data_IF_510794965018
#
_entry.id   IF_510794965018
#
_cell.length_a   1.000
_cell.length_b   1.000
_cell.length_c   1.000
_cell.angle_alpha   90.00
_cell.angle_beta   90.00
_cell.angle_gamma   90.00
#
_symmetry.space_group_name_H-M   'P 1'
#
loop_
_entity.id
_entity.type
_entity.pdbx_description
1 polymer ?
#
# COMPACT_ATOMS: atom_id res chain seq x y z
N UNK A 1 55.01 -29.67 71.15
CA UNK A 1 55.84 -29.85 70.03
C UNK A 1 54.88 -30.03 68.93
N UNK A 2 55.29 -28.99 67.76
CA UNK A 2 54.65 -28.95 66.45
C UNK A 2 52.89 -28.60 66.07
N UNK A 3 53.03 -27.25 65.59
CA UNK A 3 52.02 -26.38 65.09
C UNK A 3 52.07 -27.05 63.96
N UNK A 4 51.05 -26.84 63.12
CA UNK A 4 50.74 -26.53 61.65
C UNK A 4 48.95 -26.71 60.89
N UNK A 5 48.88 -25.67 60.87
CA UNK A 5 48.21 -24.36 59.81
C UNK A 5 47.27 -25.21 59.07
N UNK A 6 46.23 -24.40 58.84
CA UNK A 6 44.85 -23.97 58.36
C UNK A 6 45.21 -24.02 56.71
N UNK A 7 44.64 -24.85 56.23
CA UNK A 7 44.36 -24.15 54.41
C UNK A 7 43.13 -23.99 54.24
N UNK A 8 42.56 -22.73 54.53
CA UNK A 8 40.83 -22.28 54.12
C UNK A 8 41.83 -21.54 52.91
N UNK A 9 40.53 -22.51 52.20
CA UNK A 9 40.22 -22.57 50.37
C UNK A 9 39.68 -20.72 50.32
N UNK A 10 40.18 -20.00 50.05
CA UNK A 10 39.41 -18.80 49.65
C UNK A 10 39.56 -18.83 47.80
N UNK A 11 38.26 -19.08 47.77
CA UNK A 11 37.82 -19.27 45.47
C UNK A 11 37.82 -17.63 45.75
N UNK A 12 38.47 -16.88 45.40
CA UNK A 12 38.89 -15.39 44.92
C UNK A 12 37.79 -15.62 43.65
N UNK A 13 36.27 -15.61 43.96
CA UNK A 13 35.40 -14.74 42.85
C UNK A 13 35.71 -13.12 42.64
N UNK A 14 36.44 -13.13 41.72
CA UNK A 14 36.69 -11.19 41.19
C UNK A 14 36.46 -11.57 39.38
N UNK A 15 35.88 -10.59 39.13
CA UNK A 15 34.32 -10.67 38.16
C UNK A 15 35.11 -10.20 37.09
N UNK A 16 33.71 -11.33 35.93
CA UNK A 16 33.26 -10.87 34.83
C UNK A 16 32.70 -9.86 34.28
N UNK A 17 33.00 -8.70 35.09
CA UNK A 17 32.39 -7.53 34.60
C UNK A 17 33.59 -6.02 33.92
N UNK A 18 33.39 -7.09 32.37
CA UNK A 18 33.95 -5.57 31.76
C UNK A 18 33.50 -6.36 30.33
N UNK A 19 32.60 -5.72 30.04
CA UNK A 19 31.78 -6.34 28.79
C UNK A 19 30.69 -5.04 28.52
N UNK A 20 30.76 -3.87 29.47
CA UNK A 20 29.08 -3.09 29.74
C UNK A 20 29.80 -1.32 29.15
N UNK A 21 30.80 -1.64 28.58
CA UNK A 21 31.70 -0.27 28.36
C UNK A 21 31.60 0.46 26.79
N UNK A 22 31.04 -0.42 25.53
CA UNK A 22 30.83 -0.53 24.52
C UNK A 22 29.41 0.44 24.53
N UNK A 23 29.78 1.91 23.87
CA UNK A 23 29.00 2.94 23.66
C UNK A 23 28.00 2.31 23.16
N UNK A 24 26.48 2.51 22.88
CA UNK A 24 25.83 2.05 21.47
C UNK A 24 26.61 2.72 20.40
N UNK A 25 25.99 1.76 19.65
CA UNK A 25 26.61 2.52 18.28
C UNK A 25 25.92 3.56 18.10
N UNK A 26 25.96 4.10 17.17
CA UNK A 26 25.08 5.58 16.66
C UNK A 26 23.77 4.43 15.97
N UNK A 27 22.84 4.66 16.03
CA UNK A 27 21.83 4.40 14.94
C UNK A 27 21.79 5.30 14.09
N UNK A 28 22.06 4.36 12.65
CA UNK A 28 22.09 5.28 11.42
C UNK A 28 21.28 5.81 11.26
N UNK A 29 21.40 7.38 11.48
CA UNK A 29 20.47 8.20 10.37
C UNK A 29 19.52 7.72 9.74
N UNK A 30 18.43 7.43 9.97
CA UNK A 30 17.26 7.64 9.11
C UNK A 30 17.25 8.59 8.09
N UNK A 31 17.08 7.86 6.44
CA UNK A 31 16.76 9.04 5.68
C UNK A 31 15.95 9.83 5.74
N UNK A 32 15.92 10.64 5.22
CA UNK A 32 14.87 11.86 5.24
C UNK A 32 13.72 11.03 4.82
N UNK A 33 12.11 11.46 5.56
CA UNK A 33 10.97 10.76 5.09
C UNK A 33 10.69 11.14 3.67
N UNK A 34 9.99 9.69 3.41
CA UNK A 34 9.93 9.43 2.07
C UNK A 34 8.15 10.14 1.54
N UNK A 35 8.24 10.66 0.41
CA UNK A 35 6.48 11.23 0.05
C UNK A 35 5.57 10.29 0.11
N UNK A 36 4.35 10.30 0.60
CA UNK A 36 3.40 9.68 0.65
C UNK A 36 2.91 9.54 -0.75
N UNK A 37 2.88 8.59 -1.94
CA UNK A 37 2.09 8.54 -3.08
C UNK A 37 0.93 7.38 -3.36
N UNK A 38 0.13 7.87 -2.91
CA UNK A 38 -1.00 7.02 -3.63
C UNK A 38 -2.41 7.07 -4.81
N UNK A 39 -2.08 5.70 -5.04
CA UNK A 39 -3.28 5.38 -6.45
C UNK A 39 -4.26 4.94 -6.17
N UNK A 40 -5.10 5.22 -6.21
CA UNK A 40 -6.76 4.59 -6.27
C UNK A 40 -7.37 4.50 -7.94
N UNK A 41 -7.77 3.00 -8.62
CA UNK A 41 -7.56 2.89 -9.55
C UNK A 41 -8.20 1.66 -9.68
N UNK A 42 -8.86 1.47 -11.34
CA UNK A 42 -9.50 0.32 -11.42
C UNK A 42 -8.67 -0.37 -12.79
N UNK A 43 -9.08 -1.96 -12.86
CA UNK A 43 -8.11 -2.58 -13.66
C UNK A 43 -8.50 -2.69 -15.15
N UNK A 44 -10.24 -2.29 -15.44
CA UNK A 44 -10.72 -2.43 -16.52
C UNK A 44 -10.50 -0.87 -17.05
N UNK A 45 -10.63 0.24 -16.32
CA UNK A 45 -10.42 1.66 -16.33
C UNK A 45 -9.47 1.58 -17.46
N UNK A 46 -9.73 2.68 -18.86
CA UNK A 46 -8.41 3.04 -19.81
C UNK A 46 -7.41 3.70 -19.55
N UNK A 47 -8.09 4.63 -18.57
CA UNK A 47 -7.08 6.32 -18.20
C UNK A 47 -6.14 5.10 -16.83
N UNK A 48 -6.72 4.32 -15.93
CA UNK A 48 -5.74 3.76 -15.04
C UNK A 48 -4.87 2.94 -15.71
N UNK A 49 -5.10 1.88 -16.66
CA UNK A 49 -4.06 1.20 -17.18
C UNK A 49 -2.91 1.91 -17.99
N UNK A 50 -3.48 3.23 -18.84
CA UNK A 50 -2.32 3.66 -19.18
C UNK A 50 -1.90 4.72 -18.61
N UNK A 51 -1.92 5.32 -17.34
CA UNK A 51 -1.90 5.87 -16.62
C UNK A 51 -0.40 5.44 -15.54
N UNK A 52 -0.53 3.83 -15.24
CA UNK A 52 0.40 2.89 -14.14
C UNK A 52 1.51 2.55 -15.58
N UNK A 53 0.76 2.28 -16.64
CA UNK A 53 1.76 1.24 -17.62
C UNK A 53 2.84 2.47 -18.08
N UNK A 54 2.52 4.00 -18.52
CA UNK A 54 2.98 4.81 -19.50
C UNK A 54 3.27 6.33 -18.33
N UNK A 55 2.88 6.42 -17.22
CA UNK A 55 3.68 7.36 -15.99
C UNK A 55 4.10 6.82 -15.21
N UNK A 56 3.23 6.17 -14.41
CA UNK A 56 3.60 5.57 -12.86
C UNK A 56 5.06 4.59 -12.93
N UNK A 57 5.30 3.71 -14.10
CA UNK A 57 6.08 2.79 -14.17
C UNK A 57 7.23 3.89 -14.22
N UNK A 58 7.31 4.87 -14.46
CA UNK A 58 8.67 5.86 -15.19
C UNK A 58 9.55 6.43 -13.43
N UNK A 59 8.90 5.64 -12.36
CA UNK A 59 9.57 5.97 -11.51
C UNK A 59 10.32 4.98 -10.87
N UNK A 60 10.55 4.08 -11.27
CA UNK A 60 11.71 2.69 -11.28
C UNK A 60 12.49 3.17 -11.64
N UNK A 61 12.41 4.06 -13.59
CA UNK A 61 13.35 4.26 -13.98
C UNK A 61 14.66 5.64 -13.89
N UNK A 62 13.58 6.80 -13.47
CA UNK A 62 13.86 7.78 -13.15
C UNK A 62 14.78 7.88 -11.66
N UNK A 63 14.93 6.93 -10.72
CA UNK A 63 15.08 7.06 -8.83
C UNK A 63 14.39 7.67 -8.16
N UNK A 64 13.05 8.47 -8.86
CA UNK A 64 11.85 8.52 -8.24
C UNK A 64 11.56 7.80 -7.17
N UNK A 65 11.43 6.58 -6.93
CA UNK A 65 10.96 5.64 -5.99
C UNK A 65 11.81 5.24 -5.19
N UNK A 66 12.47 5.78 -4.97
CA UNK A 66 13.89 6.11 -3.25
C UNK A 66 12.63 7.34 -2.81
N UNK A 67 12.12 8.06 -2.74
CA UNK A 67 11.95 9.19 -2.62
C UNK A 67 10.07 9.23 -2.40
N UNK A 68 9.95 7.72 -2.57
CA UNK A 68 7.97 7.69 -2.75
C UNK A 68 8.18 6.64 -1.77
N UNK A 69 7.33 6.48 -0.93
CA UNK A 69 6.12 5.16 -0.79
C UNK A 69 4.87 5.35 -1.72
N UNK A 70 5.12 4.34 -2.00
CA UNK A 70 3.64 3.99 -2.84
C UNK A 70 3.09 2.77 -2.37
N UNK A 71 1.88 3.16 -2.41
CA UNK A 71 0.40 2.64 -2.36
C UNK A 71 -0.22 2.32 -3.02
N UNK A 72 -0.64 1.31 -3.85
CA UNK A 72 -1.78 0.91 -4.96
C UNK A 72 -2.97 0.53 -4.14
N UNK A 73 -4.30 0.74 -4.63
CA UNK A 73 -5.62 0.45 -4.38
C UNK A 73 -6.52 -0.21 -5.32
N UNK A 74 -6.60 -1.30 -5.78
CA UNK A 74 -7.19 -1.43 -7.03
C UNK A 74 -8.77 -1.66 -6.07
N UNK A 75 -9.91 -0.58 -6.83
CA UNK A 75 -10.91 -0.85 -6.04
C UNK A 75 -11.32 0.29 -7.07
N UNK A 76 -11.31 1.48 -7.22
CA UNK A 76 -11.76 2.89 -7.88
C UNK A 76 -13.35 2.86 -7.30
N UNK A 77 -14.11 2.73 -8.69
CA UNK A 77 -15.75 3.08 -8.67
C UNK A 77 -16.27 1.81 -8.11
N UNK A 78 -15.65 0.42 -8.31
CA UNK A 78 -16.70 -0.56 -7.58
C UNK A 78 -17.61 -0.14 -6.02
N UNK A 79 -18.52 -0.77 -6.00
CA UNK A 79 -19.20 -0.41 -4.94
C UNK A 79 -19.89 -2.19 -4.26
N UNK A 80 -19.67 -1.76 -2.97
CA UNK A 80 -20.54 -2.77 -2.27
C UNK A 80 -22.13 -2.83 -1.94
N UNK A 81 -22.76 -4.01 -2.58
CA UNK A 81 -24.09 -4.56 -3.01
C UNK A 81 -24.78 -5.79 -2.41
N UNK A 82 -26.18 -5.23 -1.47
CA UNK A 82 -26.79 -6.01 -0.81
C UNK A 82 -25.69 -6.29 0.94
N UNK A 83 -26.66 -7.04 1.64
CA UNK A 83 -25.89 -7.00 3.26
C UNK A 83 -25.07 -8.81 2.93
N UNK A 84 -25.00 -8.99 1.63
CA UNK A 84 -23.85 -10.26 1.43
C UNK A 84 -22.58 -9.45 0.76
N UNK A 85 -22.54 -8.04 1.03
CA UNK A 85 -20.53 -7.64 0.86
C UNK A 85 -20.68 -8.35 -0.68
N UNK A 86 -21.74 -8.46 -1.81
CA UNK A 86 -21.50 -8.54 -3.44
C UNK A 86 -20.46 -6.92 -3.69
N UNK A 87 -19.56 -7.30 -4.33
CA UNK A 87 -18.61 -6.42 -4.93
C UNK A 87 -19.15 -5.88 -6.45
N UNK A 88 -19.96 -5.08 -7.04
CA UNK A 88 -20.14 -4.38 -8.54
C UNK A 88 -18.75 -3.53 -8.94
N UNK A 89 -18.20 -3.95 -9.88
CA UNK A 89 -17.44 -2.62 -10.42
C UNK A 89 -18.28 -2.26 -12.28
N UNK A 90 -17.57 -1.32 -12.35
CA UNK A 90 -18.16 -0.41 -13.64
C UNK A 90 -18.13 -1.10 -14.83
N UNK A 91 -17.19 -1.51 -14.62
CA UNK A 91 -16.24 -2.70 -16.47
C UNK A 91 -17.07 -3.89 -16.40
N UNK A 92 -18.13 -4.44 -15.49
CA UNK A 92 -18.14 -5.85 -14.58
C UNK A 92 -17.46 -6.84 -13.94
N UNK A 93 -17.60 -7.99 -14.33
CA UNK A 93 -17.07 -9.04 -13.45
C UNK A 93 -15.85 -9.15 -13.11
N UNK A 94 -15.36 -9.02 -15.04
CA UNK A 94 -13.81 -9.58 -15.43
C UNK A 94 -13.08 -8.30 -14.76
N UNK A 95 -13.37 -6.64 -14.58
CA UNK A 95 -13.00 -5.79 -13.37
C UNK A 95 -12.49 -6.66 -12.26
N UNK A 96 -13.86 -6.32 -11.26
CA UNK A 96 -14.06 -7.15 -9.78
C UNK A 96 -12.75 -8.40 -9.63
N UNK A 97 -12.77 -9.39 -11.00
CA UNK A 97 -12.06 -9.91 -10.89
C UNK A 97 -10.19 -9.65 -11.07
N UNK A 98 -9.88 -9.14 -11.32
CA UNK A 98 -8.26 -8.73 -11.89
C UNK A 98 -8.16 -7.33 -10.48
N UNK A 99 -9.16 -6.80 -9.81
CA UNK A 99 -8.78 -5.70 -8.88
C UNK A 99 -8.68 -6.64 -7.83
N UNK A 100 -9.24 -7.96 -7.83
CA UNK A 100 -8.71 -9.16 -6.86
C UNK A 100 -7.28 -9.50 -7.04
N UNK A 101 -7.48 -10.13 -7.87
CA UNK A 101 -5.81 -10.31 -8.66
C UNK A 101 -4.85 -9.59 -8.21
N UNK A 102 -4.82 -8.71 -8.77
CA UNK A 102 -3.97 -7.08 -7.89
C UNK A 102 -4.14 -6.72 -6.62
N UNK A 103 -4.94 -7.05 -5.94
CA UNK A 103 -5.17 -7.23 -4.63
C UNK A 103 -4.42 -8.04 -3.08
N UNK A 104 -4.61 -9.23 -4.16
CA UNK A 104 -3.74 -10.54 -3.83
C UNK A 104 -1.94 -10.27 -4.22
N UNK A 105 -1.97 -9.66 -5.52
CA UNK A 105 -0.56 -9.43 -5.19
C UNK A 105 0.23 -8.42 -4.54
N UNK A 106 -0.16 -7.52 -4.25
CA UNK A 106 0.58 -6.78 -3.63
C UNK A 106 0.62 -7.20 -1.87
N UNK A 107 -0.34 -8.45 -1.72
CA UNK A 107 -0.51 -8.67 -0.34
C UNK A 107 0.87 -10.07 -0.48
N UNK A 108 0.69 -10.76 -1.39
CA UNK A 108 1.19 -11.56 -1.56
C UNK A 108 3.07 -11.25 -1.59
N UNK A 109 3.13 -10.52 -2.24
CA UNK A 109 4.07 -9.97 -2.58
C UNK A 109 4.93 -8.39 -1.69
N UNK A 110 5.10 -8.56 -0.80
CA UNK A 110 5.63 -7.41 -0.17
C UNK A 110 6.68 -6.39 -1.13
N UNK A 111 7.40 -6.89 -1.85
CA UNK A 111 8.24 -6.38 -2.35
C UNK A 111 7.86 -4.96 -3.68
N UNK A 112 7.68 -3.81 -3.33
CA UNK A 112 7.05 -2.90 -4.29
C UNK A 112 7.83 -3.30 -6.14
N UNK A 113 8.77 -3.73 -6.22
CA UNK A 113 9.32 -4.08 -7.06
C UNK A 113 8.27 -4.69 -8.20
N UNK A 114 8.56 -6.27 -6.96
CA UNK A 114 7.99 -7.49 -7.41
C UNK A 114 5.99 -7.20 -7.66
N UNK A 115 5.47 -6.84 -6.91
CA UNK A 115 3.97 -6.57 -7.09
C UNK A 115 3.68 -5.77 -8.50
N UNK A 116 4.36 -5.06 -8.23
CA UNK A 116 3.97 -3.38 -9.53
C UNK A 116 4.51 -4.21 -10.53
N UNK A 117 5.34 -4.84 -10.46
CA UNK A 117 6.09 -5.66 -12.01
C UNK A 117 5.05 -6.60 -12.99
N UNK A 118 4.21 -7.41 -11.85
CA UNK A 118 3.27 -7.67 -12.02
C UNK A 118 1.95 -7.28 -12.44
N UNK A 119 1.51 -5.96 -12.06
CA UNK A 119 0.36 -5.57 -11.87
C UNK A 119 0.76 -4.12 -12.89
N UNK A 120 2.03 -3.93 -13.58
CA UNK A 120 2.25 -3.53 -14.88
C UNK A 120 1.89 -4.27 -16.00
N UNK A 121 2.09 -5.70 -15.71
CA UNK A 121 1.82 -6.38 -17.03
C UNK A 121 0.44 -6.92 -17.11
N UNK A 122 -0.38 -6.93 -16.16
CA UNK A 122 -1.78 -7.34 -16.39
C UNK A 122 -2.48 -5.67 -16.78
N UNK A 123 -1.87 -4.23 -16.62
CA UNK A 123 -2.60 -3.55 -16.93
C UNK A 123 -1.94 -3.51 -18.46
N UNK A 124 -1.17 -3.41 -18.76
CA UNK A 124 -0.27 -3.96 -20.35
C UNK A 124 -1.24 -4.44 -21.28
N UNK A 125 -1.71 -5.86 -20.64
CA UNK A 125 -2.77 -6.79 -21.43
C UNK A 125 -3.93 -5.96 -21.04
N UNK A 126 -4.78 -5.30 -20.16
CA UNK A 126 -5.85 -4.34 -20.31
C UNK A 126 -5.66 -3.46 -21.56
N UNK A 127 -4.46 -2.55 -21.46
CA UNK A 127 -4.12 -1.65 -22.78
C UNK A 127 -4.65 -2.58 -24.37
N UNK A 128 -3.77 -3.24 -23.84
CA UNK A 128 -3.74 -4.51 -25.86
C UNK A 128 -5.09 -5.35 -25.73
N UNK A 129 -6.03 -5.05 -24.92
CA UNK A 129 -7.30 -5.96 -24.84
C UNK A 129 -7.18 -7.34 -24.79
N UNK A 130 -6.37 -7.14 -24.23
CA UNK A 130 -5.63 -9.16 -23.79
C UNK A 130 -6.13 -9.58 -22.45
N UNK A 131 -6.87 -8.50 -21.52
CA UNK A 131 -6.91 -8.97 -20.28
C UNK A 131 -7.24 -10.36 -19.57
N UNK A 132 -7.60 -11.04 -20.73
CA UNK A 132 -7.83 -13.17 -20.35
C UNK A 132 -6.74 -13.75 -20.25
N UNK A 133 -5.67 -12.68 -20.86
CA UNK A 133 -4.20 -13.26 -20.93
C UNK A 133 -3.40 -12.96 -19.80
N UNK A 134 -4.15 -12.47 -18.14
CA UNK A 134 -3.20 -12.22 -17.02
C UNK A 134 -2.41 -13.25 -16.54
N UNK A 135 -2.92 -14.38 -16.40
CA UNK A 135 -1.86 -15.22 -15.72
C UNK A 135 -0.98 -15.48 -16.87
N UNK A 136 -0.39 -15.44 -17.73
CA UNK A 136 0.95 -15.36 -18.37
C UNK A 136 1.94 -14.14 -17.85
N UNK A 137 0.96 -13.26 -17.39
CA UNK A 137 1.98 -12.40 -15.95
C UNK A 137 3.17 -12.70 -15.13
N UNK A 138 2.41 -13.93 -14.78
CA UNK A 138 3.23 -14.92 -14.02
C UNK A 138 4.57 -15.39 -14.26
N UNK A 139 4.28 -15.91 -15.92
CA UNK A 139 5.85 -16.31 -16.40
C UNK A 139 6.43 -15.48 -17.20
N UNK A 140 6.10 -14.27 -17.18
CA UNK A 140 6.70 -12.81 -17.66
C UNK A 140 7.30 -12.53 -16.71
N UNK A 141 6.88 -12.32 -15.84
CA UNK A 141 8.18 -11.47 -14.51
C UNK A 141 8.61 -12.80 -13.82
N UNK A 142 8.08 -14.23 -13.58
CA UNK A 142 9.64 -15.23 -13.33
C UNK A 142 9.09 -15.19 -11.97
N UNK A 143 7.53 -15.08 -11.73
CA UNK A 143 6.88 -15.21 -10.26
C UNK A 143 6.08 -16.61 -9.85
N UNK A 144 5.76 -17.42 -8.79
CA UNK A 144 5.29 -18.96 -8.40
C UNK A 144 3.64 -17.63 -8.10
N UNK A 145 2.96 -18.42 -9.28
CA UNK A 145 1.68 -18.74 -9.61
C UNK A 145 0.65 -18.53 -8.06
N UNK A 146 1.24 -19.17 -7.22
CA UNK A 146 0.61 -19.92 -6.15
C UNK A 146 -0.03 -19.30 -4.84
N UNK A 147 0.58 -18.27 -4.23
CA UNK A 147 -0.05 -17.21 -3.54
C UNK A 147 -0.88 -16.16 -3.65
N UNK A 148 -0.87 -15.76 -5.05
CA UNK A 148 -1.50 -15.26 -6.00
C UNK A 148 -3.20 -16.01 -6.01
N UNK A 149 -2.66 -17.25 -6.49
CA UNK A 149 -4.30 -17.97 -6.93
C UNK A 149 -4.59 -18.84 -5.53
N UNK A 150 -3.96 -19.01 -4.43
CA UNK A 150 -4.61 -19.27 -3.14
C UNK A 150 -5.18 -18.31 -2.21
N UNK A 151 -4.97 -17.07 -2.20
CA UNK A 151 -5.38 -15.79 -2.23
C UNK A 151 -6.77 -15.42 -2.93
N UNK A 152 -6.44 -15.30 -3.98
CA UNK A 152 -7.81 -15.29 -5.28
C UNK A 152 -8.82 -16.23 -5.35
N UNK A 153 -8.51 -17.46 -5.13
CA UNK A 153 -9.69 -18.31 -4.99
C UNK A 153 -10.21 -18.60 -3.91
N UNK A 154 -10.02 -18.02 -2.41
CA UNK A 154 -10.33 -17.96 -1.23
C UNK A 154 -11.09 -16.86 -0.79
N UNK A 155 -12.40 -16.83 0.14
CA UNK A 155 -12.74 -15.97 0.95
C UNK A 155 -11.35 -14.59 1.41
N UNK A 156 -9.74 -14.86 1.43
CA UNK A 156 -9.17 -14.05 1.47
C UNK A 156 -9.58 -13.42 0.75
N UNK A 157 -9.34 -13.61 -0.70
CA UNK A 157 -9.76 -12.24 -2.18
C UNK A 157 -10.60 -11.07 -1.84
N UNK A 158 -11.53 -11.70 -1.84
CA UNK A 158 -12.85 -11.15 -1.29
C UNK A 158 -12.75 -9.98 -0.14
N UNK A 159 -12.26 -10.56 1.10
CA UNK A 159 -12.11 -9.91 2.16
C UNK A 159 -10.95 -8.58 2.04
N UNK A 160 -10.13 -8.72 1.05
CA UNK A 160 -8.79 -7.56 0.59
C UNK A 160 -9.78 -7.02 -0.22
N UNK A 161 -10.55 -7.11 -1.22
CA UNK A 161 -11.52 -6.00 -1.99
C UNK A 161 -12.18 -5.36 -1.06
N UNK A 162 -13.05 -5.92 -0.14
CA UNK A 162 -13.74 -5.10 0.42
C UNK A 162 -12.81 -4.36 2.00
N UNK A 163 -11.69 -4.20 2.54
CA UNK A 163 -10.20 -3.81 2.56
C UNK A 163 -10.38 -2.33 1.74
N UNK A 164 -9.98 -2.91 0.54
CA UNK A 164 -9.68 -1.44 -0.41
C UNK A 164 -10.84 -0.78 -0.91
N UNK A 165 -12.14 -1.42 -0.98
CA UNK A 165 -13.43 -0.70 -0.42
C UNK A 165 -13.60 0.52 0.60
N UNK A 166 -13.23 -0.10 1.93
CA UNK A 166 -13.51 0.84 2.51
C UNK A 166 -11.81 1.87 3.05
N UNK A 167 -11.18 1.65 2.42
CA UNK A 167 -9.96 2.75 1.89
C UNK A 167 -10.15 3.45 1.53
N UNK A 168 -10.90 3.04 0.39
CA UNK A 168 -11.53 3.98 -0.70
C UNK A 168 -12.67 4.96 -0.43
N UNK A 169 -13.19 4.45 0.43
CA UNK A 169 -14.71 5.46 0.90
C UNK A 169 -14.19 6.55 2.00
N UNK A 170 -12.80 6.17 2.28
CA UNK A 170 -12.65 7.06 3.77
C UNK A 170 -11.73 7.92 2.79
N UNK A 171 -11.52 8.48 1.68
CA UNK A 171 -10.70 9.02 1.30
C UNK A 171 -11.62 10.92 1.21
N UNK A 172 -11.13 11.88 2.00
CA UNK A 172 -11.13 12.74 2.25
C UNK A 172 -10.38 14.12 0.94
N UNK A 173 -11.07 14.73 0.27
CA UNK A 173 -12.29 14.58 -0.36
C UNK A 173 -12.34 13.22 -0.63
N UNK A 174 -13.75 12.58 -1.00
CA UNK A 174 -14.18 11.55 -2.12
C UNK A 174 -13.70 11.66 -3.28
N UNK A 175 -13.18 10.59 -3.72
CA UNK A 175 -13.33 10.34 -5.43
C UNK A 175 -13.75 10.87 -6.12
N UNK A 176 -13.74 12.05 -7.28
CA UNK A 176 -14.48 11.78 -8.21
C UNK A 176 -15.24 11.17 -9.53
N UNK A 177 -13.49 10.17 -9.68
CA UNK A 177 -12.96 9.31 -10.99
C UNK A 177 -11.70 8.84 -10.56
N UNK A 178 -11.70 8.17 -11.18
CA UNK A 178 -10.15 7.25 -11.55
C UNK A 178 -9.48 7.49 -12.95
N UNK A 179 -8.19 7.30 -12.71
CA UNK A 179 -7.41 7.28 -11.75
C UNK A 179 -7.19 8.27 -10.59
N UNK A 180 -6.91 7.77 -9.58
CA UNK A 180 -7.24 9.16 -8.10
C UNK A 180 -5.73 9.28 -7.56
N UNK A 181 -5.33 10.29 -8.06
CA UNK A 181 -3.61 10.03 -7.09
C UNK A 181 -3.72 10.92 -6.23
N UNK A 182 -3.36 10.82 -5.19
CA UNK A 182 -2.52 11.50 -3.59
C UNK A 182 -1.29 11.61 -3.40
N UNK A 183 -0.76 12.60 -3.52
CA UNK A 183 0.49 13.21 -3.37
C UNK A 183 0.52 13.56 -1.78
N UNK A 184 1.32 13.70 -1.03
CA UNK A 184 1.12 14.04 0.41
C UNK A 184 0.12 14.29 1.04
N UNK A 185 -0.89 13.55 0.89
CA UNK A 185 -2.51 13.60 0.82
C UNK A 185 -3.32 14.56 0.49
N UNK A 186 -2.72 15.71 -0.65
CA UNK A 186 -2.80 16.53 -1.54
C UNK A 186 -3.65 15.49 -2.76
N UNK A 187 -4.94 15.14 -3.40
CA UNK A 187 -5.21 14.82 -4.23
C UNK A 187 -5.04 16.05 -5.58
N UNK A 188 -4.71 15.27 -6.67
CA UNK A 188 -4.13 16.33 -8.18
C UNK A 188 -5.08 16.48 -8.91
N UNK A 189 -6.34 16.04 -8.51
CA UNK A 189 -7.36 15.73 -9.39
C UNK A 189 -7.15 15.68 -10.59
N UNK A 190 -7.14 17.03 -12.12
CA UNK A 190 -6.81 16.77 -13.45
C UNK A 190 -5.60 16.75 -13.53
N UNK A 191 -4.80 17.71 -12.48
CA UNK A 191 -3.01 17.42 -12.99
C UNK A 191 -2.44 16.17 -11.81
N UNK A 192 -3.20 15.14 -12.17
CA UNK A 192 -2.39 13.62 -11.48
C UNK A 192 -1.44 12.92 -12.52
N UNK A 193 -1.87 13.45 -13.89
CA UNK A 193 -0.34 13.00 -14.56
C UNK A 193 1.27 13.71 -14.51
N UNK A 194 0.97 14.83 -13.66
CA UNK A 194 2.32 15.44 -13.16
C UNK A 194 2.63 15.23 -11.76
N UNK A 195 2.34 14.24 -11.06
CA UNK A 195 2.92 13.76 -9.84
C UNK A 195 3.82 14.01 -9.62
N UNK A 196 5.12 13.63 -10.36
CA UNK A 196 6.64 13.53 -10.20
C UNK A 196 6.88 15.07 -9.50
N UNK A 197 6.33 16.06 -10.21
CA UNK A 197 6.24 16.98 -10.16
C UNK A 197 5.64 17.38 -8.34
N UNK A 198 4.84 17.22 -8.11
CA UNK A 198 4.42 17.14 -6.66
C UNK A 198 5.24 16.37 -5.74
N UNK A 199 5.63 15.10 -5.81
CA UNK A 199 6.69 14.52 -5.25
C UNK A 199 7.99 15.09 -4.77
N UNK A 200 8.37 15.92 -6.22
CA UNK A 200 9.81 16.59 -6.00
C UNK A 200 9.56 18.02 -5.02
N UNK A 201 8.05 18.37 -5.23
CA UNK A 201 8.30 19.43 -4.29
C UNK A 201 7.89 18.71 -2.71
N UNK A 202 7.20 18.26 -2.76
CA UNK A 202 6.86 17.38 -1.08
C UNK A 202 8.53 16.97 -0.11
N UNK A 203 9.49 16.05 -1.49
CA UNK A 203 10.39 15.87 -0.87
C UNK A 203 11.35 16.57 -0.08
N UNK A 204 11.58 16.36 1.24
CA UNK A 204 12.56 17.10 2.19
C UNK A 204 14.24 16.43 2.27
N UNK A 205 14.19 15.59 1.29
CA UNK A 205 15.79 15.02 1.23
C UNK A 205 16.65 15.43 -0.13
N UNK A 206 18.05 15.11 -0.80
CA UNK A 206 18.13 15.31 -1.79
C UNK A 206 17.70 14.54 -3.09
N UNK A 207 16.73 15.76 -3.93
CA UNK A 207 15.96 15.15 -4.76
C UNK A 207 16.49 14.48 -6.26
N UNK A 208 15.88 13.37 -6.21
CA UNK A 208 16.22 12.70 -7.93
C UNK A 208 16.74 13.43 -8.58
N UNK A 209 17.49 13.23 -9.75
CA UNK A 209 17.61 14.11 -11.12
C UNK A 209 16.69 14.61 -11.72
N UNK A 210 15.73 13.63 -12.05
CA UNK A 210 14.05 13.91 -12.52
C UNK A 210 13.40 15.18 -11.64
N UNK A 211 13.64 15.63 -10.81
CA UNK A 211 12.99 16.87 -9.77
C UNK A 211 14.11 18.17 -10.43
N UNK A 212 15.70 17.65 -10.71
CA UNK A 212 15.95 18.87 -11.53
C UNK A 212 15.21 19.82 -12.55
N UNK A 213 14.70 19.05 -13.25
CA UNK A 213 13.93 20.12 -14.59
C UNK A 213 12.61 19.89 -14.19
N UNK A 214 11.87 19.44 -13.08
CA UNK A 214 10.45 20.25 -13.01
C UNK A 214 10.24 21.13 -12.33
N UNK A 215 10.96 22.20 -11.36
CA UNK A 215 10.65 23.27 -10.61
C UNK A 215 10.62 24.37 -11.36
N UNK A 216 10.32 24.89 -12.11
CA UNK A 216 10.30 26.07 -12.83
C UNK A 216 9.40 26.99 -13.37
N UNK A 217 7.91 25.67 -13.77
CA UNK A 217 6.82 26.58 -14.51
C UNK A 217 5.27 25.71 -14.02
N UNK A 218 5.20 25.96 -12.92
CA UNK A 218 3.78 25.67 -12.77
C UNK A 218 2.60 26.28 -11.57
N UNK A 219 1.73 27.18 -12.11
CA UNK A 219 1.03 28.23 -11.67
C UNK A 219 0.31 27.13 -10.94
N UNK A 220 0.01 27.60 -9.75
CA UNK A 220 -0.72 27.24 -8.46
C UNK A 220 -1.92 26.96 -8.36
N UNK A 221 -2.67 25.72 -8.66
CA UNK A 221 -3.79 25.78 -8.87
C UNK A 221 -4.76 25.80 -6.92
N UNK A 222 -4.43 27.16 -6.55
CA UNK A 222 -5.03 27.33 -5.42
C UNK A 222 -6.27 26.88 -4.80
N UNK A 223 -6.83 25.75 -4.35
CA UNK A 223 -8.13 25.46 -3.74
C UNK A 223 -7.81 25.49 -2.21
N UNK A 224 -7.50 26.36 -1.34
CA UNK A 224 -7.36 26.51 -0.11
C UNK A 224 -8.53 25.45 0.62
N UNK A 225 -8.18 24.47 0.54
CA UNK A 225 -8.41 23.90 2.41
C UNK A 225 -7.44 24.12 3.03
N UNK A 226 -8.40 24.26 4.29
CA UNK A 226 -7.60 24.43 5.78
C UNK A 226 -6.81 23.23 6.29
N UNK A 227 -5.84 23.78 6.11
CA UNK A 227 -5.47 22.77 7.40
C UNK A 227 -5.50 21.99 8.42
N UNK A 228 -6.45 20.89 7.80
CA UNK A 228 -7.05 20.39 9.88
C UNK A 228 -6.21 19.40 9.83
N UNK A 229 -5.08 19.94 11.00
CA UNK A 229 -4.53 18.50 11.54
C UNK A 229 -4.29 17.07 11.60
N UNK A 230 -2.85 17.17 10.53
CA UNK A 230 -2.02 15.82 10.70
C UNK A 230 -3.29 14.45 10.88
N UNK A 231 -3.74 14.39 9.33
CA UNK A 231 -4.22 12.46 9.40
C UNK A 231 -3.07 12.06 9.10
N UNK A 232 -2.36 11.69 10.29
CA UNK A 232 -1.44 10.25 9.91
C UNK A 232 -1.77 8.79 8.97
N UNK A 233 -1.67 8.76 7.59
CA UNK A 233 -1.93 7.23 7.53
C UNK A 233 -0.97 6.62 8.28
N UNK A 234 -1.54 5.75 9.34
CA UNK A 234 -0.93 4.62 9.54
C UNK A 234 -0.96 3.74 8.43
N UNK A 235 0.19 3.27 8.30
CA UNK A 235 0.94 1.88 7.64
C UNK A 235 1.07 1.12 8.27
N UNK A 236 -0.29 0.85 9.18
CA UNK A 236 -0.08 -0.58 10.24
C UNK A 236 -0.48 -1.46 9.52
N UNK A 237 0.48 -2.80 9.94
CA UNK A 237 0.20 -4.00 9.72
C UNK A 237 -1.51 -4.26 10.84
N UNK A 238 -2.57 -4.41 10.22
CA UNK A 238 -3.70 -4.85 10.80
C UNK A 238 -3.94 -6.48 11.25
N UNK A 239 -3.17 -6.79 12.11
CA UNK A 239 -3.36 -8.72 12.41
C UNK A 239 -5.16 -8.39 12.83
N UNK A 240 -5.35 -9.56 12.04
CA UNK A 240 -7.23 -10.34 11.74
C UNK A 240 -7.09 -10.81 13.73
N UNK A 241 -8.13 -10.46 14.35
CA UNK A 241 -8.48 -10.74 15.74
C UNK A 241 -9.80 -11.66 15.37
N UNK A 242 -9.31 -13.26 15.28
CA UNK A 242 -10.08 -14.11 15.47
C UNK A 242 -10.93 -14.17 16.57
N UNK A 243 -12.34 -13.22 16.40
CA UNK A 243 -13.04 -14.02 17.40
C UNK A 243 -13.52 -12.75 18.93
N UNK A 244 -14.66 -12.81 17.78
CA UNK A 244 -16.12 -12.70 19.21
C UNK A 244 -17.53 -12.53 18.66
N UNK A 245 -17.92 -13.41 19.17
CA UNK A 245 -19.39 -13.80 18.49
C UNK A 245 -20.04 -12.56 19.37
N UNK A 246 -21.09 -11.91 18.81
CA UNK A 246 -21.86 -11.09 19.36
C UNK A 246 -23.21 -11.87 18.81
N UNK A 247 -24.33 -12.27 19.35
CA UNK A 247 -25.67 -12.99 19.58
C UNK A 247 -26.51 -11.27 19.01
N UNK A 248 -26.75 -10.99 18.20
CA UNK A 248 -28.10 -10.00 17.87
C UNK A 248 -29.09 -10.77 18.02
N UNK A 249 -30.47 -10.77 19.01
CA UNK A 249 -31.66 -11.42 18.93
C UNK A 249 -32.20 -10.33 18.27
N UNK A 250 -32.72 -10.63 16.88
CA UNK A 250 -33.80 -9.57 16.71
C UNK A 250 -35.68 -10.18 17.14
N UNK A 251 -35.28 -9.10 17.71
CA UNK A 251 -36.70 -8.83 17.60
C UNK A 251 -38.05 -8.44 16.56
N UNK A 252 -38.82 -9.33 16.45
CA UNK A 252 -40.32 -8.87 15.14
C UNK A 252 -40.96 -7.83 15.54
N UNK A 253 -41.21 -6.47 14.80
CA UNK A 253 -42.27 -6.11 14.89
C UNK A 253 -43.32 -6.68 14.48
N UNK A 254 -44.20 -6.89 14.62
CA UNK A 254 -45.64 -7.10 13.89
C UNK A 254 -46.03 -5.79 12.99
N UNK A 255 -45.93 -6.15 11.90
CA UNK A 255 -46.87 -5.58 10.71
C UNK A 255 -48.74 -4.81 11.34
N UNK A 256 -48.89 -4.00 11.78
CA UNK A 256 -50.30 -3.44 11.26
C UNK A 256 -50.65 -3.57 10.42
N UNK A 257 -51.58 -4.12 10.02
CA UNK A 257 -52.76 -4.01 8.67
C UNK A 257 -53.54 -2.40 8.15
N UNK A 258 -53.45 -2.01 7.09
CA UNK A 258 -53.82 -1.74 6.01
C UNK A 258 -53.59 -1.18 4.58
#
# INVERSE_FOLDING_TARGET
>A
MATSRRALRFVLLLPAILAALLPPAPAAAAGPPRVSLALYYESLCPYCSRFIVTRLAGIFDSGLIGAVDLLLVPYGNAHVRGANNTISCQHGPDECLLNNVEACAIEAWPDLNVHFGFINCVEDLVMNRKCEEWESCFQKQGLDPKPVMECYNSEHGHKLSLKYGKQTDALVPPHKYVPWVVVDGQPLYEDYENFEAYVCKAYKGHPPKICQGLGRDYPIVQQVVEAGNGVTYNSGDFELDEGVDDKIKIKMVQGDDN
#
